data_IF_859327726206
#
_entry.id   IF_859327726206
#
_cell.length_a   1.000
_cell.length_b   1.000
_cell.length_c   1.000
_cell.angle_alpha   90.00
_cell.angle_beta   90.00
_cell.angle_gamma   90.00
#
_symmetry.space_group_name_H-M   'P 1'
#
loop_
_entity.id
_entity.type
_entity.pdbx_description
1 polymer ?
#
# COMPACT_ATOMS: atom_id res chain seq x y z
N UNK A 1 -2.14 -12.12 40.84
CA UNK A 1 -3.56 -12.00 41.28
C UNK A 1 -3.69 -10.35 40.87
N UNK A 2 -2.87 -9.27 40.91
CA UNK A 2 -3.15 -8.10 40.34
C UNK A 2 -2.90 -8.08 38.60
N UNK A 3 -2.22 -8.76 38.19
CA UNK A 3 -1.49 -9.00 36.79
C UNK A 3 -2.90 -9.35 35.84
N UNK A 4 -3.72 -10.05 36.37
CA UNK A 4 -4.95 -10.95 35.47
C UNK A 4 -6.27 -9.77 35.92
N UNK A 5 -6.81 -9.44 36.82
CA UNK A 5 -7.02 -7.94 37.07
C UNK A 5 -7.10 -6.47 36.17
N UNK A 6 -5.37 -6.84 35.72
CA UNK A 6 -5.15 -5.66 35.00
C UNK A 6 -5.28 -5.79 33.28
N UNK A 7 -5.49 -6.99 32.56
CA UNK A 7 -6.00 -7.53 31.63
C UNK A 7 -7.20 -7.61 31.21
N UNK A 8 -8.06 -8.20 32.59
CA UNK A 8 -9.28 -8.15 32.47
C UNK A 8 -10.08 -6.85 32.11
N UNK A 9 -9.68 -6.06 32.61
CA UNK A 9 -9.99 -4.11 32.82
C UNK A 9 -9.23 -3.66 31.45
N UNK A 10 -8.52 -3.89 30.72
CA UNK A 10 -8.33 -3.51 29.46
C UNK A 10 -8.61 -4.39 28.37
N UNK A 11 -9.24 -5.15 28.52
CA UNK A 11 -10.16 -6.10 27.78
C UNK A 11 -11.25 -6.06 27.50
N UNK A 12 -12.04 -5.62 28.55
CA UNK A 12 -13.25 -4.84 29.13
C UNK A 12 -13.51 -3.60 28.28
N UNK A 13 -12.01 -2.69 28.20
CA UNK A 13 -12.42 -1.42 28.06
C UNK A 13 -12.17 -1.29 26.46
N UNK A 14 -11.25 -2.17 25.45
CA UNK A 14 -11.21 -2.30 24.38
C UNK A 14 -12.32 -3.01 23.44
N UNK A 15 -13.24 -3.58 24.29
CA UNK A 15 -14.97 -4.34 23.67
C UNK A 15 -15.57 -3.28 23.34
N UNK A 16 -15.95 -2.26 24.73
CA UNK A 16 -16.75 -1.18 24.86
C UNK A 16 -16.37 -0.64 23.69
N UNK A 17 -14.91 0.12 23.60
CA UNK A 17 -14.67 0.98 22.16
C UNK A 17 -14.79 0.28 21.17
N UNK A 18 -14.77 -1.09 20.96
CA UNK A 18 -15.46 -1.67 19.44
C UNK A 18 -16.25 -1.23 18.83
N UNK A 19 -17.18 -1.80 20.44
CA UNK A 19 -18.69 -1.44 20.16
C UNK A 19 -19.58 -0.19 19.35
N UNK A 20 -18.71 0.55 20.33
CA UNK A 20 -19.00 2.43 20.10
C UNK A 20 -18.34 2.79 18.62
N UNK A 21 -17.51 2.02 18.16
CA UNK A 21 -16.96 1.97 16.47
C UNK A 21 -17.80 1.81 15.68
N UNK A 22 -18.89 0.54 15.86
CA UNK A 22 -19.46 -0.26 15.41
C UNK A 22 -20.86 0.57 15.19
N UNK A 23 -21.35 1.15 16.30
CA UNK A 23 -22.43 1.89 16.59
C UNK A 23 -22.16 3.15 15.37
N UNK A 24 -21.00 3.89 15.35
CA UNK A 24 -20.59 4.72 14.94
C UNK A 24 -20.76 4.42 12.92
N UNK A 25 -20.06 3.42 13.03
CA UNK A 25 -20.17 2.32 11.47
C UNK A 25 -21.81 2.83 10.76
N UNK A 26 -22.48 2.02 11.39
CA UNK A 26 -24.14 1.76 11.67
C UNK A 26 -24.64 2.97 11.70
N UNK A 27 -24.29 4.03 11.94
CA UNK A 27 -25.25 5.36 12.28
C UNK A 27 -24.79 5.67 10.69
N UNK A 28 -23.85 5.52 9.78
CA UNK A 28 -22.82 6.44 8.42
C UNK A 28 -23.71 5.43 7.36
N UNK A 29 -24.70 5.67 7.14
CA UNK A 29 -25.43 5.36 6.10
C UNK A 29 -24.49 6.02 5.02
N UNK A 30 -24.02 5.61 3.99
CA UNK A 30 -22.97 5.91 2.91
C UNK A 30 -23.87 5.33 1.86
N UNK A 31 -24.65 6.34 1.17
CA UNK A 31 -25.55 6.06 -0.22
C UNK A 31 -24.23 6.02 -0.60
N UNK A 32 -24.28 4.97 -1.57
CA UNK A 32 -23.24 4.79 -3.15
C UNK A 32 -24.19 5.24 -3.55
N UNK A 33 -23.71 6.13 -4.69
CA UNK A 33 -24.23 6.40 -6.02
C UNK A 33 -24.31 5.12 -6.92
N UNK A 34 -25.33 4.57 -7.09
CA UNK A 34 -25.75 3.62 -8.22
C UNK A 34 -25.06 4.29 -9.49
N UNK A 35 -24.16 3.88 -10.19
CA UNK A 35 -23.19 3.87 -11.18
C UNK A 35 -24.35 3.45 -12.26
N UNK A 36 -25.22 4.69 -12.68
CA UNK A 36 -26.08 4.52 -14.06
C UNK A 36 -25.54 4.63 -15.18
N UNK A 37 -24.00 4.34 -15.40
CA UNK A 37 -23.41 4.40 -16.49
C UNK A 37 -22.80 2.98 -17.09
N UNK A 38 -23.01 1.75 -16.70
CA UNK A 38 -22.27 0.64 -16.88
C UNK A 38 -22.85 0.41 -18.37
N UNK A 39 -23.94 0.51 -18.58
CA UNK A 39 -25.14 0.30 -19.46
C UNK A 39 -24.74 0.93 -20.79
N UNK A 40 -24.65 2.47 -21.01
CA UNK A 40 -24.00 3.25 -22.11
C UNK A 40 -22.45 2.61 -22.69
N UNK A 41 -21.64 2.55 -21.75
CA UNK A 41 -20.37 2.17 -22.02
C UNK A 41 -20.06 0.85 -22.84
N UNK A 42 -21.04 -0.49 -22.50
CA UNK A 42 -21.28 -1.62 -22.69
C UNK A 42 -22.00 -1.41 -24.63
N UNK A 43 -22.91 -1.07 -24.46
CA UNK A 43 -23.76 -0.62 -25.86
C UNK A 43 -22.77 -0.05 -27.01
N UNK A 44 -21.69 1.12 -26.49
CA UNK A 44 -20.74 1.59 -27.62
C UNK A 44 -20.02 0.33 -28.07
N UNK A 45 -19.77 -0.79 -26.85
CA UNK A 45 -18.37 -1.57 -27.33
C UNK A 45 -18.86 -2.77 -28.14
N UNK A 46 -20.21 -3.20 -28.10
CA UNK A 46 -21.21 -3.76 -28.61
C UNK A 46 -21.71 -3.34 -30.08
N UNK A 47 -21.75 -2.24 -30.20
CA UNK A 47 -22.03 -1.61 -31.67
C UNK A 47 -20.42 -2.55 -31.96
N UNK A 48 -19.24 -2.16 -31.75
CA UNK A 48 -17.88 -2.60 -32.23
C UNK A 48 -17.58 -3.76 -32.41
N UNK A 49 -18.09 -4.66 -32.26
CA UNK A 49 -18.05 -6.07 -32.10
C UNK A 49 -18.96 -6.45 -33.29
N UNK A 50 -20.14 -5.96 -33.65
CA UNK A 50 -21.44 -6.11 -34.08
C UNK A 50 -21.08 -6.15 -36.16
N UNK A 51 -19.74 -5.34 -36.55
CA UNK A 51 -19.73 -4.58 -37.77
C UNK A 51 -18.31 -5.79 -38.50
N UNK A 52 -17.83 -7.06 -37.67
CA UNK A 52 -16.91 -7.74 -37.60
C UNK A 52 -17.17 -9.36 -38.16
N UNK A 53 -18.48 -10.28 -38.53
CA UNK A 53 -18.56 -11.79 -38.17
C UNK A 53 -19.95 -11.39 -39.10
N UNK A 54 -19.41 -12.35 -40.19
CA UNK A 54 -20.75 -12.71 -41.19
C UNK A 54 -21.57 -14.08 -40.71
N UNK A 55 -22.49 -14.13 -40.39
CA UNK A 55 -22.73 -16.03 -40.63
C UNK A 55 -23.31 -16.44 -39.40
N UNK A 56 -24.13 -17.58 -39.39
CA UNK A 56 -25.65 -17.12 -38.91
C UNK A 56 -26.63 -18.26 -38.10
N UNK A 57 -28.03 -17.15 -37.90
CA UNK A 57 -28.89 -17.97 -36.83
C UNK A 57 -28.97 -19.31 -36.24
N UNK A 58 -28.89 -19.46 -35.01
CA UNK A 58 -29.90 -20.76 -34.32
C UNK A 58 -30.68 -20.19 -32.91
N UNK A 59 -31.93 -20.09 -33.47
CA UNK A 59 -33.26 -19.66 -32.51
C UNK A 59 -33.10 -20.55 -31.19
N UNK A 60 -33.12 -20.45 -29.83
CA UNK A 60 -33.39 -21.19 -29.44
C UNK A 60 -33.53 -21.13 -27.83
N UNK A 61 -34.87 -20.39 -27.15
CA UNK A 61 -35.07 -19.83 -26.23
C UNK A 61 -34.04 -19.59 -24.89
N UNK A 62 -34.27 -18.37 -24.52
CA UNK A 62 -34.88 -18.10 -22.91
C UNK A 62 -33.77 -18.76 -22.07
N UNK A 63 -32.15 -18.05 -21.40
CA UNK A 63 -32.06 -18.30 -20.14
C UNK A 63 -31.76 -16.34 -20.34
N UNK A 64 -32.90 -15.93 -19.55
CA UNK A 64 -32.51 -14.64 -18.86
C UNK A 64 -31.37 -15.11 -17.21
N UNK A 65 -30.20 -15.18 -17.74
CA UNK A 65 -29.64 -15.82 -16.35
C UNK A 65 -29.33 -14.50 -15.77
N UNK A 66 -30.07 -13.93 -15.02
CA UNK A 66 -29.85 -12.91 -14.31
C UNK A 66 -28.58 -12.44 -13.86
N UNK A 67 -28.35 -10.99 -14.44
CA UNK A 67 -27.01 -10.64 -14.07
C UNK A 67 -26.72 -10.26 -12.30
N UNK A 68 -26.96 -11.23 -11.65
CA UNK A 68 -26.02 -11.17 -10.85
C UNK A 68 -24.70 -10.28 -10.20
N UNK A 69 -24.77 -9.16 -9.50
CA UNK A 69 -23.77 -8.29 -9.66
C UNK A 69 -22.76 -8.28 -8.56
N UNK A 70 -22.14 -9.68 -9.28
CA UNK A 70 -21.17 -10.56 -8.32
C UNK A 70 -19.72 -10.69 -9.38
N UNK A 71 -20.20 -11.05 -10.74
CA UNK A 71 -19.16 -11.43 -11.99
C UNK A 71 -18.44 -10.53 -12.55
N UNK A 72 -19.40 -9.21 -12.87
CA UNK A 72 -18.40 -8.36 -13.63
C UNK A 72 -17.24 -7.39 -12.56
N UNK A 73 -17.69 -7.33 -11.52
CA UNK A 73 -16.79 -6.50 -10.66
C UNK A 73 -15.58 -7.54 -10.89
N UNK A 74 -15.23 -9.07 -10.61
CA UNK A 74 -14.58 -9.92 -10.11
C UNK A 74 -13.47 -10.09 -11.13
N UNK A 75 -14.63 -10.06 -12.10
CA UNK A 75 -14.26 -10.33 -14.11
C UNK A 75 -12.98 -8.84 -14.47
N UNK A 76 -13.67 -7.40 -13.90
CA UNK A 76 -12.91 -6.75 -13.54
C UNK A 76 -11.55 -6.28 -13.58
N UNK A 77 -11.64 -6.89 -12.23
CA UNK A 77 -10.24 -7.15 -11.33
C UNK A 77 -9.58 -8.09 -12.02
N UNK A 78 -10.01 -9.09 -12.57
CA UNK A 78 -9.22 -10.35 -13.31
C UNK A 78 -8.41 -9.43 -14.70
N UNK A 79 -9.62 -8.58 -15.34
CA UNK A 79 -8.82 -7.77 -16.40
C UNK A 79 -7.57 -7.23 -16.21
N UNK A 80 -7.88 -6.02 -15.15
CA UNK A 80 -7.07 -5.07 -14.46
C UNK A 80 -5.74 -6.03 -14.13
N UNK A 81 -5.96 -7.30 -13.66
CA UNK A 81 -4.73 -7.86 -13.11
C UNK A 81 -3.99 -8.87 -14.52
N UNK A 82 -4.65 -9.30 -15.46
CA UNK A 82 -4.14 -9.05 -16.53
C UNK A 82 -3.29 -8.21 -17.06
N UNK A 83 -3.54 -7.21 -17.22
CA UNK A 83 -3.03 -5.92 -17.98
C UNK A 83 -1.88 -5.48 -16.99
N UNK A 84 -2.04 -5.38 -15.70
CA UNK A 84 -0.82 -4.82 -15.00
C UNK A 84 0.49 -6.29 -15.20
N UNK A 85 -0.16 -7.40 -14.84
CA UNK A 85 1.14 -8.52 -15.49
C UNK A 85 1.60 -8.21 -16.73
N UNK A 86 1.09 -7.86 -17.74
CA UNK A 86 1.39 -7.86 -19.08
C UNK A 86 2.43 -6.76 -19.30
N UNK A 87 1.83 -5.37 -18.47
CA UNK A 87 2.86 -4.41 -17.99
C UNK A 87 4.36 -4.36 -17.72
N UNK A 88 4.03 -5.22 -16.04
CA UNK A 88 4.93 -5.86 -15.87
C UNK A 88 5.85 -6.52 -16.99
N UNK A 89 5.59 -7.15 -17.62
CA UNK A 89 6.36 -8.50 -18.60
C UNK A 89 7.46 -7.33 -19.22
N UNK A 90 6.34 -6.17 -20.22
CA UNK A 90 6.59 -5.33 -20.99
C UNK A 90 8.21 -4.67 -20.34
N UNK A 91 7.94 -4.52 -19.24
CA UNK A 91 8.92 -3.26 -18.73
C UNK A 91 10.05 -4.60 -18.08
N UNK A 92 9.54 -5.32 -17.86
CA UNK A 92 11.15 -6.74 -17.47
C UNK A 92 11.84 -6.49 -18.71
N UNK A 93 11.06 -6.96 -20.10
CA UNK A 93 11.77 -6.82 -21.54
C UNK A 93 12.41 -5.68 -22.00
N UNK A 94 12.26 -4.63 -21.66
CA UNK A 94 12.78 -3.55 -21.83
C UNK A 94 13.90 -3.18 -21.30
N UNK A 95 13.81 -3.71 -19.65
CA UNK A 95 15.09 -3.51 -18.88
C UNK A 95 16.48 -3.88 -18.86
N UNK A 96 15.86 -5.37 -19.64
CA UNK A 96 16.63 -6.73 -20.02
C UNK A 96 17.40 -6.50 -21.44
N UNK A 97 16.69 -5.70 -22.73
CA UNK A 97 17.34 -5.39 -23.64
C UNK A 97 18.14 -4.35 -23.38
N UNK A 98 18.19 -3.28 -22.88
CA UNK A 98 19.01 -2.18 -22.61
C UNK A 98 20.49 -2.63 -21.94
N UNK A 99 21.75 -2.09 -23.11
CA UNK A 99 22.64 -2.42 -21.62
C UNK A 99 22.92 -1.17 -20.74
N UNK A 100 24.15 -2.06 -20.31
CA UNK A 100 24.55 -1.42 -18.76
C UNK A 100 24.68 0.28 -18.41
N UNK A 101 23.83 1.08 -19.02
CA UNK A 101 23.93 2.35 -17.92
C UNK A 101 22.80 1.73 -17.03
N UNK A 102 22.95 2.14 -16.16
CA UNK A 102 21.89 1.12 -14.72
C UNK A 102 20.83 2.07 -14.79
N UNK A 103 19.67 1.44 -13.95
CA UNK A 103 17.98 1.99 -14.48
C UNK A 103 18.31 3.52 -13.53
N UNK A 104 17.96 4.34 -14.04
CA UNK A 104 17.86 5.58 -13.83
C UNK A 104 16.84 5.67 -12.06
N UNK A 105 17.43 6.61 -11.61
CA UNK A 105 17.04 6.86 -10.29
C UNK A 105 15.09 6.68 -10.21
N UNK A 106 14.50 7.02 -11.03
CA UNK A 106 13.30 7.37 -11.36
C UNK A 106 12.74 6.01 -11.70
N UNK A 107 13.53 5.06 -12.64
CA UNK A 107 12.85 3.72 -12.76
C UNK A 107 13.31 2.94 -11.95
N UNK A 108 14.40 2.75 -10.98
CA UNK A 108 14.87 2.56 -9.89
C UNK A 108 13.69 2.12 -8.94
N UNK A 109 13.09 3.92 -8.99
CA UNK A 109 11.89 3.77 -7.90
C UNK A 109 10.69 3.18 -8.01
N UNK A 110 10.72 3.55 -9.59
CA UNK A 110 9.59 2.29 -10.25
C UNK A 110 9.62 0.76 -10.09
N UNK A 111 10.48 0.23 -10.08
CA UNK A 111 10.93 -0.96 -10.00
C UNK A 111 10.74 -1.82 -8.72
N UNK A 112 11.47 -0.96 -7.70
CA UNK A 112 11.09 -1.29 -6.18
C UNK A 112 9.92 -0.99 -5.71
N UNK A 113 8.73 -0.43 -6.23
CA UNK A 113 7.87 -0.15 -5.69
C UNK A 113 6.76 -1.22 -6.26
N UNK A 114 6.94 -1.74 -7.29
CA UNK A 114 5.86 -2.52 -8.19
C UNK A 114 6.02 -3.56 -8.82
N UNK A 115 7.30 -3.62 -8.77
CA UNK A 115 8.20 -4.85 -9.51
C UNK A 115 8.72 -5.96 -8.22
N UNK A 116 9.38 -5.15 -7.60
CA UNK A 116 9.94 -5.96 -6.60
C UNK A 116 9.02 -7.16 -6.13
N UNK A 117 9.34 -8.47 -6.73
CA UNK A 117 8.39 -9.94 -6.17
C UNK A 117 8.84 -10.33 -4.80
N UNK A 118 9.44 -9.22 -3.80
CA UNK A 118 9.54 -9.86 -2.62
C UNK A 118 8.11 -9.47 -1.87
N UNK A 119 7.12 -10.04 -1.99
CA UNK A 119 5.87 -9.98 -0.71
C UNK A 119 5.84 -9.21 0.28
N UNK A 120 5.52 -7.97 0.94
CA UNK A 120 5.80 -7.37 1.94
C UNK A 120 4.99 -8.28 3.00
N UNK A 121 5.44 -9.71 3.33
CA UNK A 121 5.72 -10.33 4.14
C UNK A 121 6.70 -9.75 5.52
N UNK A 122 5.66 -9.04 6.20
CA UNK A 122 6.44 -8.45 7.18
C UNK A 122 7.73 -9.22 8.12
N UNK A 123 9.22 -8.95 7.19
CA UNK A 123 9.98 -8.68 7.78
C UNK A 123 10.76 -7.79 7.40
N UNK A 124 10.55 -7.27 8.71
CA UNK A 124 11.93 -6.10 9.21
C UNK A 124 13.14 -6.46 9.23
N UNK A 125 13.83 -7.33 8.27
CA UNK A 125 15.38 -6.97 7.43
C UNK A 125 15.46 -6.02 6.49
N UNK A 126 15.89 -4.81 7.29
CA UNK A 126 16.29 -4.01 6.80
C UNK A 126 17.82 -3.90 6.28
N UNK A 127 17.77 -4.48 5.06
CA UNK A 127 18.98 -4.83 4.26
C UNK A 127 19.68 -3.68 4.14
N UNK A 128 20.91 -3.69 5.96
CA UNK A 128 22.15 -3.02 5.66
C UNK A 128 22.74 -3.27 4.09
N UNK A 129 22.80 -2.59 3.72
CA UNK A 129 23.44 -2.24 2.11
C UNK A 129 24.83 -1.66 3.17
N UNK A 130 25.78 -2.69 3.55
CA UNK A 130 27.26 -2.63 4.28
C UNK A 130 27.35 -1.54 3.31
N UNK A 131 27.66 -0.19 3.51
CA UNK A 131 28.24 0.60 2.85
C UNK A 131 29.20 0.88 3.97
N UNK A 132 30.76 1.18 3.88
CA UNK A 132 31.57 1.78 4.35
C UNK A 132 31.18 3.03 5.12
N UNK A 133 30.79 2.63 6.87
CA UNK A 133 30.56 3.51 7.50
C UNK A 133 31.39 4.39 7.94
N UNK A 134 31.68 5.81 6.89
CA UNK A 134 31.72 6.81 7.58
C UNK A 134 31.43 7.47 8.33
N UNK A 135 31.80 7.96 9.54
CA UNK A 135 31.10 9.02 10.11
C UNK A 135 30.16 9.88 10.04
N UNK A 136 29.06 9.59 9.29
CA UNK A 136 28.21 10.64 8.63
C UNK A 136 27.44 11.05 9.64
N UNK A 137 26.75 12.43 9.72
CA UNK A 137 26.35 13.07 10.60
C UNK A 137 24.80 13.51 10.49
N UNK A 138 23.82 12.96 11.27
CA UNK A 138 22.69 12.87 10.84
C UNK A 138 21.77 14.09 11.26
N UNK A 139 20.98 14.86 10.16
CA UNK A 139 20.39 15.59 10.65
C UNK A 139 18.68 15.93 10.80
N UNK A 140 18.10 16.22 11.89
CA UNK A 140 16.81 16.02 11.73
C UNK A 140 15.87 17.42 11.96
N UNK A 141 14.96 17.70 11.27
CA UNK A 141 14.23 18.96 11.45
C UNK A 141 13.39 18.36 12.46
N UNK A 142 12.70 19.19 13.28
CA UNK A 142 11.77 19.07 14.52
C UNK A 142 10.96 20.39 14.93
N UNK A 143 10.32 20.53 15.17
CA UNK A 143 9.49 21.27 15.51
C UNK A 143 9.51 22.15 16.89
N UNK A 144 9.47 23.36 16.98
CA UNK A 144 10.11 23.60 18.33
C UNK A 144 9.41 23.11 19.77
N UNK A 145 10.26 22.40 20.41
CA UNK A 145 9.68 21.54 21.74
C UNK A 145 10.83 20.78 22.40
N UNK A 146 10.60 20.35 23.19
CA UNK A 146 11.65 19.13 23.98
C UNK A 146 11.45 17.96 23.57
N UNK A 147 12.85 17.40 23.60
CA UNK A 147 12.98 16.05 22.78
C UNK A 147 13.70 15.01 23.45
N UNK A 148 13.44 13.75 23.49
CA UNK A 148 14.44 12.91 23.82
C UNK A 148 14.89 11.96 22.92
N UNK A 149 16.23 12.16 22.79
CA UNK A 149 17.17 12.03 21.91
C UNK A 149 17.69 10.35 22.11
N UNK A 150 17.24 9.20 21.65
CA UNK A 150 17.83 7.79 22.42
C UNK A 150 18.65 7.96 21.35
N UNK A 151 20.43 7.63 21.37
CA UNK A 151 20.72 6.70 20.11
C UNK A 151 21.33 4.88 21.10
N UNK A 152 21.80 4.02 19.65
CA UNK A 152 21.98 2.80 20.33
C UNK A 152 22.60 2.31 19.06
N UNK A 153 23.52 1.52 19.05
CA UNK A 153 24.11 0.37 18.45
C UNK A 153 24.26 -0.85 18.71
N UNK A 154 24.07 -1.36 18.23
CA UNK A 154 24.60 -2.99 17.61
C UNK A 154 25.82 -3.52 18.90
N UNK A 155 25.78 -3.58 19.80
CA UNK A 155 26.27 -4.19 20.95
C UNK A 155 26.72 -3.27 22.04
N UNK A 156 26.61 -1.84 21.78
CA UNK A 156 26.92 -0.87 22.42
C UNK A 156 25.48 -0.74 23.53
N UNK A 157 25.69 -0.12 24.41
CA UNK A 157 24.38 0.47 25.27
C UNK A 157 23.29 1.41 24.32
N UNK A 158 22.61 1.53 25.06
CA UNK A 158 21.51 3.13 24.60
C UNK A 158 21.78 4.38 25.33
N UNK A 159 22.24 5.16 24.70
CA UNK A 159 22.61 6.80 25.80
C UNK A 159 21.08 8.15 25.06
N UNK A 160 20.78 7.86 26.07
CA UNK A 160 19.27 9.24 25.78
C UNK A 160 19.77 10.17 26.73
N UNK A 161 19.52 11.24 25.54
CA UNK A 161 19.53 13.03 26.18
C UNK A 161 18.34 13.94 25.72
N UNK A 162 17.69 15.07 26.78
CA UNK A 162 16.88 15.34 26.80
C UNK A 162 17.19 16.74 26.65
N UNK A 163 16.35 17.25 25.10
CA UNK A 163 16.92 18.33 24.50
C UNK A 163 15.70 19.27 24.30
N UNK A 164 15.94 20.39 24.59
CA UNK A 164 15.06 21.62 24.07
C UNK A 164 15.52 22.50 22.67
N UNK A 165 14.76 22.32 21.86
CA UNK A 165 14.90 23.01 20.56
C UNK A 165 13.59 24.15 20.16
N UNK A 166 14.70 25.43 20.03
CA UNK A 166 13.62 26.39 19.82
C UNK A 166 13.25 26.82 18.44
N UNK A 167 12.93 28.26 18.26
CA UNK A 167 12.57 28.40 16.64
C UNK A 167 13.72 28.71 16.00
N UNK A 168 14.35 27.88 15.06
CA UNK A 168 15.28 28.63 14.07
C UNK A 168 16.71 27.85 14.47
N UNK A 169 17.08 26.97 15.99
CA UNK A 169 18.06 26.49 16.65
C UNK A 169 18.44 25.38 16.15
N UNK A 170 19.37 24.78 15.94
CA UNK A 170 19.69 23.79 15.96
C UNK A 170 20.67 23.45 16.77
N UNK A 171 20.91 22.01 17.34
CA UNK A 171 21.81 21.83 18.50
C UNK A 171 22.22 19.96 17.89
N UNK A 172 23.20 20.40 18.21
CA UNK A 172 24.58 19.56 17.91
C UNK A 172 24.34 18.81 19.28
N UNK A 173 24.09 16.79 18.80
CA UNK A 173 24.30 16.07 19.84
C UNK A 173 25.27 14.92 19.68
N UNK A 174 26.03 14.91 20.32
CA UNK A 174 27.28 13.55 20.52
C UNK A 174 27.13 12.49 20.84
N UNK A 175 27.16 11.09 20.70
CA UNK A 175 26.84 10.05 21.20
C UNK A 175 27.58 9.65 21.38
N UNK A 176 28.31 8.83 22.37
CA UNK A 176 29.91 7.94 22.54
C UNK A 176 29.05 6.36 22.50
N UNK A 177 29.03 5.98 21.94
CA UNK A 177 28.20 4.52 22.11
C UNK A 177 28.85 3.37 21.75
#
# INVERSE_FOLDING_TARGET
MATQAWMDSSLRCSSRLALQVLERARARRVHWPRVTGASEVLRAEDARRRWGSSHPRQSGSEQVEEWCTGTGVRDAFGTLMELMAHTTDECKRFYTSVPPHGPSEREAKHICRYHSQEHPQMSRRVRHVERPRTPEDFHIEVPPGTYAVTAGAEGAGQQTQLVRVGVGESVNLTFHL
#
